data_IF_123470442258
#
_entry.id   IF_123470442258
#
_cell.length_a   1.000
_cell.length_b   1.000
_cell.length_c   1.000
_cell.angle_alpha   90.00
_cell.angle_beta   90.00
_cell.angle_gamma   90.00
#
_symmetry.space_group_name_H-M   'P 1'
#
loop_
_entity.id
_entity.type
_entity.pdbx_description
1 polymer ?
#
# COMPACT_ATOMS: atom_id res chain seq x y z
N UNK A 1 -9.10 -5.89 -4.72
CA UNK A 1 -9.27 -5.54 -3.50
C UNK A 1 -10.73 -6.17 -2.67
N UNK A 2 -9.99 -6.16 -1.37
CA UNK A 2 -11.48 -7.50 -0.34
C UNK A 2 -11.47 -6.78 0.35
N UNK A 3 -12.40 -7.05 1.17
CA UNK A 3 -13.01 -6.32 2.08
C UNK A 3 -12.19 -6.53 3.27
N UNK A 4 -11.58 -7.47 3.26
CA UNK A 4 -10.88 -7.79 4.72
C UNK A 4 -9.25 -6.99 4.60
N UNK A 5 -8.46 -6.81 3.56
CA UNK A 5 -7.89 -5.80 3.16
C UNK A 5 -7.85 -4.45 3.35
N UNK A 6 -9.19 -4.10 3.61
CA UNK A 6 -9.60 -2.60 3.41
C UNK A 6 -9.77 -2.87 5.01
N UNK A 7 -10.61 -3.30 5.72
CA UNK A 7 -10.57 -3.27 6.74
C UNK A 7 -9.25 -3.51 7.68
N UNK A 8 -8.27 -4.21 7.13
CA UNK A 8 -7.01 -4.33 7.62
C UNK A 8 -6.43 -2.94 7.49
N UNK A 9 -5.97 -2.11 6.04
CA UNK A 9 -5.74 -0.92 6.37
C UNK A 9 -6.56 -0.15 7.11
N UNK A 10 -7.42 -0.12 7.69
CA UNK A 10 -8.10 1.10 8.44
C UNK A 10 -7.99 0.82 9.62
N UNK A 11 -7.48 -0.15 10.34
CA UNK A 11 -7.25 -0.47 11.46
C UNK A 11 -5.89 -0.38 11.59
N UNK A 12 -4.86 -0.48 11.02
CA UNK A 12 -3.59 0.32 10.99
C UNK A 12 -2.90 1.73 10.91
N UNK A 13 -4.17 2.28 9.69
CA UNK A 13 -3.93 3.89 9.82
C UNK A 13 -4.59 4.15 11.23
N UNK A 14 -5.67 3.62 12.43
CA UNK A 14 -5.43 3.85 13.51
C UNK A 14 -4.57 3.95 14.07
N UNK A 15 -3.92 2.84 14.24
CA UNK A 15 -2.98 2.52 15.59
C UNK A 15 -1.74 3.72 14.36
N UNK A 16 -1.38 3.72 13.50
CA UNK A 16 0.25 4.47 12.79
C UNK A 16 -0.48 4.87 11.81
N UNK A 17 -1.15 6.77 11.66
CA UNK A 17 -1.71 7.37 11.21
C UNK A 17 -0.57 7.99 10.14
N UNK A 18 0.16 8.19 10.62
CA UNK A 18 1.63 8.34 9.94
C UNK A 18 2.64 7.36 8.77
N UNK A 19 1.95 6.14 9.03
CA UNK A 19 2.81 5.28 8.43
C UNK A 19 2.02 5.35 6.88
N UNK A 20 2.80 4.96 5.74
CA UNK A 20 2.10 4.49 4.76
C UNK A 20 2.17 2.94 4.20
N UNK A 21 1.60 2.19 4.16
CA UNK A 21 1.26 0.93 3.97
C UNK A 21 0.86 0.54 2.48
N UNK A 22 1.96 -0.76 2.54
CA UNK A 22 1.81 -1.28 1.09
C UNK A 22 1.36 -2.73 1.42
N UNK A 23 0.49 -3.17 0.60
CA UNK A 23 -0.23 -4.76 0.96
C UNK A 23 0.31 -5.45 -0.74
N UNK A 24 1.16 -6.15 -0.08
CA UNK A 24 1.32 -7.41 -1.38
C UNK A 24 0.11 -8.10 -1.80
N UNK A 25 -0.27 -8.12 -3.05
CA UNK A 25 -0.74 -8.49 -4.02
C UNK A 25 -0.79 -9.32 -5.43
N UNK A 26 -1.02 -10.61 -5.08
CA UNK A 26 -0.10 -10.65 -6.23
C UNK A 26 1.42 -10.93 -6.68
N UNK A 27 1.45 -10.41 -7.80
CA UNK A 27 3.13 -9.51 -8.19
C UNK A 27 2.99 -8.05 -8.34
N UNK A 28 2.15 -7.30 -7.31
CA UNK A 28 2.07 -6.17 -7.06
C UNK A 28 2.17 -5.49 -5.79
N UNK A 29 2.20 -4.80 -5.43
CA UNK A 29 1.82 -3.78 -4.01
C UNK A 29 0.89 -2.76 -4.06
N UNK A 30 -0.18 -3.03 -3.73
CA UNK A 30 -1.37 -2.01 -3.48
C UNK A 30 -0.97 -0.97 -2.31
N UNK A 31 -1.70 0.50 -2.45
CA UNK A 31 -1.90 0.95 -1.35
C UNK A 31 -3.20 2.01 -1.74
N UNK A 32 -3.45 2.24 -0.76
CA UNK A 32 -5.18 2.83 -0.77
C UNK A 32 -5.46 4.21 0.04
N UNK A 33 -6.37 4.96 -0.51
CA UNK A 33 -6.71 6.20 -0.06
C UNK A 33 -5.77 7.54 0.26
N UNK A 34 -5.48 7.62 1.18
CA UNK A 34 -4.51 8.60 1.36
C UNK A 34 -2.77 8.23 1.61
N UNK A 35 -2.76 6.55 1.68
CA UNK A 35 -1.30 6.58 1.09
C UNK A 35 -1.16 6.41 -0.49
N UNK A 36 -2.26 6.23 -1.25
CA UNK A 36 -2.27 5.94 -2.50
C UNK A 36 -1.63 7.48 -2.83
N UNK A 37 -2.59 7.71 -2.65
CA UNK A 37 -2.00 9.94 -2.93
C UNK A 37 -0.96 10.39 -2.86
N UNK A 38 -0.73 9.80 -1.49
CA UNK A 38 1.18 10.03 -1.33
C UNK A 38 2.07 9.28 -2.43
N UNK A 39 1.78 8.06 -2.48
CA UNK A 39 2.79 6.87 -2.96
C UNK A 39 2.50 7.57 -4.78
N UNK A 40 1.63 8.20 -4.73
CA UNK A 40 1.36 8.92 -6.40
C UNK A 40 1.89 9.53 -6.95
N UNK A 41 2.02 10.54 -6.09
CA UNK A 41 3.05 11.80 -5.92
C UNK A 41 4.23 11.38 -5.76
N UNK A 42 4.88 10.83 -5.00
CA UNK A 42 6.41 10.47 -5.04
C UNK A 42 6.46 9.62 -5.40
N UNK A 43 6.08 8.91 -6.45
CA UNK A 43 6.61 7.86 -6.91
C UNK A 43 5.74 8.31 -8.46
N UNK A 44 5.31 8.76 -8.67
CA UNK A 44 4.66 8.89 -10.22
C UNK A 44 4.31 7.90 -11.00
N UNK A 45 3.58 7.23 -9.99
CA UNK A 45 2.33 6.36 -10.07
C UNK A 45 1.04 6.79 -10.44
N UNK A 46 -0.09 5.70 -11.51
CA UNK A 46 -1.35 6.37 -11.57
C UNK A 46 -2.16 5.79 -9.89
N UNK A 47 -3.09 6.96 -9.64
CA UNK A 47 -4.14 7.10 -8.79
C UNK A 47 -5.13 6.50 -9.78
N UNK A 48 -6.15 5.74 -9.01
CA UNK A 48 -7.25 5.18 -9.74
C UNK A 48 -8.25 5.48 -8.71
N UNK A 49 -9.35 4.82 -9.03
CA UNK A 49 -10.17 4.37 -7.84
C UNK A 49 -11.18 3.08 -8.24
N UNK A 50 -11.57 2.74 -7.13
CA UNK A 50 -13.00 1.62 -7.14
C UNK A 50 -13.58 1.73 -6.47
N UNK A 51 -14.77 1.87 -6.77
CA UNK A 51 -15.91 1.98 -5.91
C UNK A 51 -15.44 3.21 -4.80
N UNK A 52 -15.06 4.53 -5.38
CA UNK A 52 -14.62 5.73 -4.61
C UNK A 52 -13.75 5.28 -3.86
N UNK A 53 -13.11 4.50 -3.37
CA UNK A 53 -11.80 4.24 -2.92
C UNK A 53 -11.24 4.49 -3.81
N UNK A 54 -9.49 5.87 -3.37
CA UNK A 54 -8.67 5.61 -3.93
C UNK A 54 -7.36 4.34 -4.17
N UNK A 55 -7.27 4.19 -4.70
CA UNK A 55 -5.73 3.26 -5.09
C UNK A 55 -4.64 3.25 -6.06
N UNK A 56 -3.59 3.03 -5.75
CA UNK A 56 -2.26 3.50 -6.61
C UNK A 56 -1.66 1.59 -6.30
N UNK A 57 -0.99 0.98 -7.44
CA UNK A 57 -0.35 -0.36 -6.99
C UNK A 57 0.90 0.17 -8.46
N UNK A 58 2.00 -0.26 -7.99
CA UNK A 58 3.44 -0.77 -8.50
C UNK A 58 3.36 -2.67 -8.59
N UNK A 59 4.38 -2.91 -9.36
CA UNK A 59 4.82 -4.25 -9.26
C UNK A 59 6.14 -4.20 -8.34
N UNK A 60 5.85 -5.91 -7.79
CA UNK A 60 6.68 -5.92 -6.61
C UNK A 60 7.87 -6.02 -6.79
N UNK A 61 8.92 -6.14 -8.04
CA UNK A 61 9.75 -5.86 -7.67
C UNK A 61 10.52 -4.72 -8.15
N UNK A 62 9.72 -3.83 -7.95
CA UNK A 62 9.97 -2.04 -8.18
C UNK A 62 10.11 -1.41 -6.91
N UNK A 63 10.05 -2.87 -5.46
CA UNK A 63 10.05 -2.02 -4.42
C UNK A 63 11.31 -1.36 -4.06
N UNK A 64 12.12 -2.14 -4.42
CA UNK A 64 13.81 -1.29 -4.14
C UNK A 64 14.08 -0.19 -4.64
N UNK A 65 13.45 0.18 -5.82
CA UNK A 65 13.58 1.53 -6.15
C UNK A 65 12.94 2.41 -5.26
N UNK A 66 11.22 2.34 -5.36
CA UNK A 66 10.25 2.74 -4.54
C UNK A 66 10.25 3.15 -3.08
N UNK A 67 10.61 1.81 -2.27
CA UNK A 67 10.95 2.50 -1.41
C UNK A 67 11.79 3.32 -0.58
N UNK A 68 12.79 3.65 -0.97
CA UNK A 68 14.05 4.56 -0.63
C UNK A 68 13.33 6.14 -0.93
N UNK A 69 12.52 6.04 -1.98
CA UNK A 69 11.86 7.36 -2.23
C UNK A 69 10.95 7.74 -1.02
N UNK A 70 10.11 6.85 -0.99
CA UNK A 70 9.64 6.72 0.62
C UNK A 70 9.42 7.67 1.67
N UNK A 71 10.42 7.02 1.84
CA UNK A 71 11.58 6.93 3.15
C UNK A 71 12.07 8.04 3.39
N UNK A 72 12.78 8.59 2.52
CA UNK A 72 13.29 10.14 2.05
C UNK A 72 12.22 10.92 2.40
N UNK A 73 10.93 10.91 1.79
CA UNK A 73 9.91 11.83 1.92
C UNK A 73 9.24 11.88 3.34
N UNK A 74 9.86 11.19 4.12
CA UNK A 74 9.32 11.09 5.67
C UNK A 74 8.41 10.05 5.72
N UNK A 75 8.52 9.37 5.54
CA UNK A 75 7.35 8.48 5.53
C UNK A 75 7.93 7.05 5.91
N UNK A 76 7.29 6.50 6.91
CA UNK A 76 7.62 5.09 7.89
C UNK A 76 6.17 4.57 7.31
N UNK A 77 7.13 2.90 6.70
CA UNK A 77 6.31 2.51 5.61
C UNK A 77 6.40 1.01 6.17
N UNK A 78 5.05 0.69 6.04
CA UNK A 78 4.87 -0.73 6.22
C UNK A 78 4.31 -1.50 4.83
N UNK A 79 4.58 -2.57 5.25
CA UNK A 79 5.00 -3.77 4.19
C UNK A 79 4.30 -5.02 4.70
N UNK A 80 2.58 -5.19 3.95
CA UNK A 80 1.91 -6.48 5.12
C UNK A 80 2.12 -7.58 3.57
N UNK A 81 2.38 -8.52 3.71
CA UNK A 81 2.33 -9.66 3.16
C UNK A 81 1.24 -10.66 3.84
N UNK A 82 0.28 -10.31 3.44
CA UNK A 82 -1.01 -11.39 3.41
C UNK A 82 -0.49 -13.05 2.88
N UNK A 83 0.18 -13.54 3.78
CA UNK A 83 0.16 -15.38 3.19
C UNK A 83 -0.77 -15.24 4.08
N UNK A 84 -2.16 -16.12 3.15
CA UNK A 84 -2.53 -17.20 3.10
C UNK A 84 -1.80 -18.48 3.66
N UNK A 85 -1.85 -18.80 4.65
CA UNK A 85 -1.23 -20.07 4.93
C UNK A 85 -1.97 -20.97 4.99
N UNK A 86 -1.60 -22.00 3.88
CA UNK A 86 -2.73 -23.05 3.72
C UNK A 86 -2.65 -24.19 4.74
N UNK A 87 -3.87 -24.43 5.43
CA UNK A 87 -4.34 -25.34 5.91
C UNK A 87 -3.82 -26.82 5.69
N UNK A 88 -2.71 -27.67 6.17
CA UNK A 88 -2.79 -28.80 5.72
C UNK A 88 -3.12 -29.82 6.95
#
# INVERSE_FOLDING_TARGET
>A
MNVTTINQFENLKKQYPDALFLFKAGDCYECYEQDAKAASEILGITLAKCYSMAYALFPSHALDTYLPKLVRNGYRVGIIENKVVPLR
#
